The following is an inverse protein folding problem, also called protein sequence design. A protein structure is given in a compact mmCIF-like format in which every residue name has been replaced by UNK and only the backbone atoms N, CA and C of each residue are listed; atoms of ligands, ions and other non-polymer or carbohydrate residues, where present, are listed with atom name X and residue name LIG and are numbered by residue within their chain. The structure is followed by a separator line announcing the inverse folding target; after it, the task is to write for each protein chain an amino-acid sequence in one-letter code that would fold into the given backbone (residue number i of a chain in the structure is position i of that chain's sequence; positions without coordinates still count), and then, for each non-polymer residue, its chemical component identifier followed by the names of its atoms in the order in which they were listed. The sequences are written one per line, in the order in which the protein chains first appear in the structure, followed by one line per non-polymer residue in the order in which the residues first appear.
data_IF_196488112867
#
_entry.id   IF_196488112867
#
_cell.length_a   1.000
_cell.length_b   1.000
_cell.length_c   1.000
_cell.angle_alpha   90.00
_cell.angle_beta   90.00
_cell.angle_gamma   90.00
#
_symmetry.space_group_name_H-M   'P 1'
#
loop_
_entity.id
_entity.type
_entity.pdbx_description
1 polymer ?
#
# COMPACT_ATOMS: atom_id res chain seq x y z
N UNK A 1 -22.03 63.99 -9.65
CA UNK A 1 -21.11 63.66 -8.38
C UNK A 1 -21.36 62.79 -7.29
N UNK A 2 -22.30 62.82 -6.52
CA UNK A 2 -22.24 61.89 -5.57
C UNK A 2 -23.07 60.68 -6.04
N UNK A 3 -23.44 60.41 -6.77
CA UNK A 3 -23.84 59.33 -7.39
C UNK A 3 -22.78 58.36 -7.82
N UNK A 4 -21.61 59.32 -8.23
CA UNK A 4 -20.25 58.14 -8.94
C UNK A 4 -19.30 58.33 -7.89
N UNK A 5 -19.06 59.04 -6.89
CA UNK A 5 -18.36 58.59 -5.99
C UNK A 5 -19.30 57.34 -5.09
N UNK A 6 -20.46 57.31 -5.30
CA UNK A 6 -20.99 55.81 -4.43
C UNK A 6 -21.20 55.00 -5.07
N UNK A 7 -21.10 54.54 -6.14
CA UNK A 7 -20.63 53.37 -7.18
C UNK A 7 -19.00 53.24 -7.26
N UNK A 8 -17.96 54.43 -6.73
CA UNK A 8 -16.79 53.96 -7.38
C UNK A 8 -16.63 53.59 -5.76
N UNK A 9 -16.80 54.50 -5.00
CA UNK A 9 -16.87 53.19 -3.42
C UNK A 9 -17.11 51.98 -2.79
N UNK A 10 -18.66 51.09 -4.22
CA UNK A 10 -19.06 50.10 -4.05
C UNK A 10 -18.25 49.23 -4.57
N UNK A 11 -17.35 49.80 -5.68
CA UNK A 11 -16.41 48.61 -6.19
C UNK A 11 -15.70 48.73 -5.85
N UNK A 12 -15.13 49.73 -5.35
CA UNK A 12 -13.61 49.85 -4.55
C UNK A 12 -13.80 48.36 -3.42
N UNK A 13 -14.91 48.51 -2.65
CA UNK A 13 -15.37 47.29 -1.49
C UNK A 13 -15.74 46.40 -1.88
N UNK A 14 -16.05 45.79 -3.12
CA UNK A 14 -16.19 44.40 -3.82
C UNK A 14 -14.79 44.09 -4.13
N UNK A 15 -14.06 44.59 -4.64
CA UNK A 15 -12.70 44.65 -4.80
C UNK A 15 -11.49 43.68 -3.79
N UNK A 16 -12.17 44.84 -2.64
CA UNK A 16 -11.38 44.49 -1.48
C UNK A 16 -11.60 43.02 -0.99
N UNK A 17 -12.97 43.36 -0.98
CA UNK A 17 -13.49 42.10 -0.70
C UNK A 17 -13.22 40.45 -1.26
N UNK A 18 -12.67 40.93 -2.82
CA UNK A 18 -12.63 39.49 -3.69
C UNK A 18 -10.80 39.53 -3.41
N UNK A 19 -10.32 40.31 -3.39
CA UNK A 19 -8.88 40.38 -3.09
C UNK A 19 -8.58 39.51 -1.85
N UNK A 20 -9.64 39.88 -0.37
CA UNK A 20 -9.19 39.15 0.56
C UNK A 20 -9.43 37.51 0.44
N UNK A 21 -10.58 37.48 -0.20
CA UNK A 21 -11.08 36.11 -0.69
C UNK A 21 -10.04 35.13 -1.62
N UNK A 22 -9.36 35.81 -2.26
CA UNK A 22 -8.26 35.29 -3.31
C UNK A 22 -7.26 35.12 -1.90
N UNK A 23 -6.73 35.66 -1.01
CA UNK A 23 -5.49 35.73 -0.51
C UNK A 23 -5.78 34.64 0.54
N UNK A 24 -7.21 34.80 1.05
CA UNK A 24 -6.98 34.14 1.81
C UNK A 24 -7.30 32.09 1.29
N UNK A 25 -7.56 32.20 -0.44
CA UNK A 25 -7.63 30.75 -0.81
C UNK A 25 -6.61 30.23 -0.78
N UNK A 26 -5.90 31.80 -1.95
CA UNK A 26 -4.28 31.18 -1.75
C UNK A 26 -3.03 30.50 -0.66
N UNK A 27 -3.84 30.85 1.08
CA UNK A 27 -2.93 30.92 1.66
C UNK A 27 -3.66 29.32 2.39
N UNK A 28 -4.70 29.34 2.18
CA UNK A 28 -5.14 27.60 2.30
C UNK A 28 -4.16 27.06 1.81
N UNK A 29 -4.48 26.91 0.31
CA UNK A 29 -3.98 26.07 -0.83
C UNK A 29 -2.25 25.82 -0.29
N UNK A 30 -1.65 26.62 0.03
CA UNK A 30 0.13 26.44 0.41
C UNK A 30 -0.15 25.97 1.63
N UNK A 31 -1.35 26.45 2.50
CA UNK A 31 -0.88 25.14 3.50
C UNK A 31 -1.07 23.70 3.59
N UNK A 32 -2.24 23.68 2.74
CA UNK A 32 -2.76 21.91 2.45
C UNK A 32 -1.60 21.69 1.66
N UNK A 33 -0.99 22.08 1.16
CA UNK A 33 0.44 21.95 -0.12
C UNK A 33 1.61 21.54 0.83
N UNK A 34 1.45 22.35 2.11
CA UNK A 34 2.72 21.66 2.86
C UNK A 34 2.76 20.65 3.85
N UNK A 35 1.33 20.65 4.52
CA UNK A 35 0.89 19.04 5.08
C UNK A 35 0.85 18.04 4.15
N UNK A 36 0.70 18.18 2.81
CA UNK A 36 0.84 16.81 2.29
C UNK A 36 2.43 16.34 1.62
N UNK A 37 3.00 17.60 2.05
CA UNK A 37 4.68 17.39 1.24
C UNK A 37 4.98 16.74 2.90
N UNK A 38 4.83 16.86 3.74
CA UNK A 38 5.36 16.82 5.15
C UNK A 38 5.12 15.25 5.54
N UNK A 39 4.09 15.00 4.78
CA UNK A 39 3.24 13.67 5.41
C UNK A 39 3.20 12.43 4.58
N UNK A 40 3.51 12.63 3.51
CA UNK A 40 4.21 12.00 1.90
C UNK A 40 4.34 10.26 2.44
N UNK A 41 4.66 10.23 3.59
CA UNK A 41 5.01 8.63 3.93
C UNK A 41 3.62 7.71 4.44
N UNK A 42 3.25 8.58 4.82
CA UNK A 42 1.90 7.55 5.55
C UNK A 42 0.58 8.06 5.22
N UNK A 43 -0.48 6.99 4.78
CA UNK A 43 -1.81 7.25 4.29
C UNK A 43 -2.41 7.82 5.62
N UNK A 44 -1.91 7.23 7.03
CA UNK A 44 -2.48 7.32 8.42
C UNK A 44 -2.64 8.87 8.79
N UNK A 45 -1.06 9.22 8.78
CA UNK A 45 -0.36 10.21 9.18
C UNK A 45 -1.25 11.42 8.42
N UNK A 46 -1.01 11.08 6.49
CA UNK A 46 -1.95 12.45 5.82
C UNK A 46 -3.37 12.73 6.18
N UNK A 47 -4.10 11.87 6.13
CA UNK A 47 -5.61 11.93 6.65
C UNK A 47 -5.47 12.55 7.97
N UNK A 48 -5.16 11.70 9.22
CA UNK A 48 -5.21 12.47 10.23
C UNK A 48 -5.05 14.11 10.07
N UNK A 49 -3.93 14.23 9.67
CA UNK A 49 -2.95 15.83 9.73
C UNK A 49 -4.10 16.51 8.63
N UNK A 50 -4.35 16.32 7.20
CA UNK A 50 -5.77 17.00 6.54
C UNK A 50 -6.58 17.08 7.75
N UNK A 51 -7.05 16.54 7.55
CA UNK A 51 -8.77 16.53 8.72
C UNK A 51 -8.64 17.54 9.29
N UNK A 52 -7.68 17.22 10.62
CA UNK A 52 -7.58 18.21 11.33
C UNK A 52 -7.32 19.78 10.60
N UNK A 53 -6.76 19.80 10.37
CA UNK A 53 -6.54 21.24 9.51
C UNK A 53 -7.31 21.61 8.39
N UNK A 54 -8.22 21.04 8.05
CA UNK A 54 -9.46 20.71 7.22
C UNK A 54 -10.49 21.91 8.43
N UNK A 55 -10.51 21.01 9.36
CA UNK A 55 -11.72 21.70 10.23
C UNK A 55 -11.51 22.71 10.55
N UNK A 56 -10.03 22.88 11.05
CA UNK A 56 -9.63 24.57 11.57
C UNK A 56 -9.45 25.68 10.46
N UNK A 57 -8.96 25.39 9.36
CA UNK A 57 -9.04 26.15 8.37
C UNK A 57 -10.18 26.77 7.74
N UNK A 58 -11.50 25.88 7.45
CA UNK A 58 -12.78 26.12 6.97
C UNK A 58 -13.71 26.13 8.29
N UNK A 59 -12.92 26.26 9.48
CA UNK A 59 -13.86 26.11 10.74
C UNK A 59 -15.45 25.34 10.80
N UNK A 60 -15.34 24.28 10.31
CA UNK A 60 -16.38 23.53 10.11
C UNK A 60 -16.46 22.81 11.31
N UNK A 61 -17.49 21.98 12.20
CA UNK A 61 -17.36 21.36 13.18
C UNK A 61 -17.17 20.26 13.60
N UNK A 62 -16.71 19.02 12.34
CA UNK A 62 -16.45 17.97 11.58
C UNK A 62 -16.26 17.70 10.61
N UNK A 63 -14.92 16.90 10.40
CA UNK A 63 -14.71 16.44 8.94
C UNK A 63 -14.19 14.93 9.05
N UNK A 64 -14.50 13.52 7.99
CA UNK A 64 -13.71 12.47 7.82
C UNK A 64 -13.33 12.40 6.93
N UNK A 65 -12.75 11.32 6.29
CA UNK A 65 -11.71 11.02 5.05
C UNK A 65 -12.15 9.25 5.12
N UNK A 66 -12.66 8.95 4.03
CA UNK A 66 -12.75 7.77 3.59
C UNK A 66 -11.63 7.64 1.88
N UNK A 67 -10.96 6.40 2.40
CA UNK A 67 -10.35 6.18 0.91
C UNK A 67 -10.54 4.60 0.88
N UNK A 68 -10.73 4.76 -0.61
CA UNK A 68 -11.09 3.52 -0.82
C UNK A 68 -10.04 2.52 -0.95
N UNK A 69 -9.66 1.37 -0.17
CA UNK A 69 -9.05 -0.27 0.13
C UNK A 69 -9.21 -0.78 -1.59
N UNK A 70 -8.09 -1.03 -2.14
CA UNK A 70 -8.19 -1.53 -3.62
C UNK A 70 -7.15 -2.89 -3.42
N UNK A 71 -6.56 -3.16 -2.61
CA UNK A 71 -5.42 -3.94 -2.14
C UNK A 71 -6.01 -5.40 -2.80
N UNK A 72 -6.94 -5.99 -2.44
CA UNK A 72 -7.83 -7.08 -3.14
C UNK A 72 -8.79 -6.60 -3.96
N UNK A 73 -8.49 -6.78 -5.28
CA UNK A 73 -9.59 -6.57 -6.74
C UNK A 73 -10.81 -6.93 -6.16
N UNK A 74 -11.34 -8.11 -5.42
CA UNK A 74 -12.34 -8.73 -5.44
C UNK A 74 -12.75 -8.27 -4.27
N UNK A 75 -12.52 -7.37 -3.51
CA UNK A 75 -13.01 -6.62 -2.20
C UNK A 75 -12.86 -5.58 -1.85
N UNK A 76 -13.57 -4.40 -2.83
CA UNK A 76 -13.43 -3.12 -3.14
C UNK A 76 -14.31 -2.23 -1.98
N UNK A 77 -14.08 -1.27 -1.15
CA UNK A 77 -14.81 -0.86 -0.43
C UNK A 77 -14.16 0.56 0.09
N UNK A 78 -14.87 1.63 0.62
CA UNK A 78 -14.23 2.59 1.58
C UNK A 78 -14.05 2.60 3.12
N UNK A 79 -12.59 2.60 3.41
CA UNK A 79 -12.40 2.67 4.44
C UNK A 79 -12.27 3.79 5.05
N UNK A 80 -12.54 4.20 6.54
CA UNK A 80 -13.15 5.56 7.60
C UNK A 80 -11.57 5.67 7.80
N UNK A 81 -10.95 6.49 7.39
CA UNK A 81 -9.06 6.57 7.48
C UNK A 81 -9.09 7.75 8.78
N UNK A 82 -9.52 8.79 8.30
CA UNK A 82 -9.38 10.01 9.76
C UNK A 82 -10.49 10.41 10.16
N UNK A 83 -10.74 11.15 11.17
CA UNK A 83 -12.00 11.55 11.71
C UNK A 83 -11.80 12.56 12.53
N UNK A 84 -11.84 14.08 12.73
CA UNK A 84 -12.04 15.17 13.65
C UNK A 84 -13.04 16.27 13.91
N UNK A 85 -13.39 15.82 15.29
CA UNK A 85 -14.45 16.69 15.80
C UNK A 85 -14.04 17.40 17.19
N UNK A 86 -13.98 18.87 17.45
CA UNK A 86 -14.26 19.45 18.46
C UNK A 86 -12.82 19.18 19.37
N UNK A 87 -12.21 19.37 18.21
CA UNK A 87 -10.05 19.27 18.49
C UNK A 87 -9.79 18.17 19.20
N UNK A 88 -10.79 16.72 18.94
CA UNK A 88 -10.26 15.69 19.39
C UNK A 88 -10.33 14.80 18.18
N UNK A 89 -9.81 13.84 17.85
CA UNK A 89 -9.14 12.57 16.98
C UNK A 89 -10.72 11.72 17.11
N UNK A 90 -11.52 10.95 16.61
CA UNK A 90 -12.62 9.94 16.47
C UNK A 90 -12.02 8.95 15.96
N UNK A 91 -11.80 8.07 16.96
CA UNK A 91 -10.97 6.40 16.65
C UNK A 91 -12.63 5.63 15.70
N UNK A 92 -13.03 5.75 14.93
CA UNK A 92 -13.87 4.85 14.23
C UNK A 92 -13.41 4.27 12.93
N UNK A 93 -13.89 2.90 12.96
CA UNK A 93 -13.82 1.73 12.05
C UNK A 93 -15.07 1.41 11.66
N UNK A 94 -15.02 2.20 10.78
CA UNK A 94 -16.21 2.21 9.58
C UNK A 94 -15.78 1.66 7.85
N UNK A 95 -16.45 0.37 7.65
CA UNK A 95 -16.28 -0.08 6.06
C UNK A 95 -17.87 0.45 5.51
N UNK A 96 -17.72 1.05 4.19
CA UNK A 96 -18.81 1.44 3.36
C UNK A 96 -18.35 1.11 2.39
N UNK A 97 -19.36 0.40 1.82
CA UNK A 97 -19.58 -0.40 0.16
C UNK A 97 -19.59 0.59 -0.68
N UNK A 98 -19.11 0.13 -2.00
CA UNK A 98 -19.12 0.86 -3.20
C UNK A 98 -20.45 1.35 -3.64
N UNK A 99 -20.92 2.55 -3.58
CA UNK A 99 -22.47 3.13 -3.93
C UNK A 99 -23.09 2.88 -2.61
N UNK A 100 -23.21 2.53 -1.58
CA UNK A 100 -23.34 2.76 -0.40
C UNK A 100 -23.09 4.36 0.35
N UNK A 101 -24.54 4.26 0.67
CA UNK A 101 -24.92 5.98 1.48
C UNK A 101 -24.55 7.17 0.15
N UNK A 102 -24.36 8.17 0.59
CA UNK A 102 -23.96 9.57 0.09
C UNK A 102 -22.23 9.63 -0.24
N UNK A 103 -21.77 8.88 0.78
CA UNK A 103 -20.17 8.68 0.11
C UNK A 103 -20.12 7.89 -1.05
N UNK A 104 -20.78 6.99 -1.19
CA UNK A 104 -20.56 5.75 -2.29
C UNK A 104 -21.47 7.04 -3.26
N UNK A 105 -22.22 7.63 -3.30
CA UNK A 105 -23.01 8.65 -4.54
C UNK A 105 -21.76 9.98 -4.43
N UNK A 106 -21.60 10.21 -4.07
CA UNK A 106 -20.65 11.09 -4.43
C UNK A 106 -19.09 10.59 -5.15
N UNK A 107 -18.95 8.96 -4.45
CA UNK A 107 -17.51 8.77 -5.45
C UNK A 107 -17.92 8.15 -7.21
N UNK A 108 -19.12 7.68 -7.14
CA UNK A 108 -20.12 7.17 -8.36
C UNK A 108 -20.48 8.65 -9.03
N UNK A 109 -20.48 9.50 -8.50
CA UNK A 109 -21.13 11.04 -9.30
C UNK A 109 -19.80 11.30 -10.15
N UNK A 110 -18.70 11.22 -8.89
CA UNK A 110 -17.17 12.68 -9.32
C UNK A 110 -17.43 13.48 -9.25
N UNK A 111 -18.68 14.37 -8.33
CA UNK A 111 -19.13 15.59 -7.99
C UNK A 111 -19.43 15.71 -6.51
N UNK A 112 -19.21 16.83 -6.42
CA UNK A 112 -19.62 17.69 -5.50
C UNK A 112 -20.68 17.79 -4.41
N UNK A 113 -21.15 16.62 -3.74
CA UNK A 113 -22.64 16.74 -3.00
C UNK A 113 -22.62 17.73 -1.57
N UNK A 114 -23.56 18.79 -1.78
CA UNK A 114 -23.63 20.01 -0.96
C UNK A 114 -25.18 19.58 -0.42
N UNK A 115 -25.61 19.42 0.93
CA UNK A 115 -26.54 18.96 1.94
C UNK A 115 -27.03 20.16 3.04
N UNK A 116 -28.08 21.13 2.41
CA UNK A 116 -28.37 21.43 3.70
C UNK A 116 -29.95 21.05 4.70
N UNK A 117 -30.39 20.18 3.85
CA UNK A 117 -31.89 19.17 4.74
C UNK A 117 -31.02 18.06 4.64
N UNK A 118 -30.30 17.53 5.92
CA UNK A 118 -29.77 16.37 6.68
C UNK A 118 -30.95 15.51 6.82
N UNK A 119 -30.22 14.15 6.31
CA UNK A 119 -31.43 13.11 6.60
C UNK A 119 -31.45 13.24 8.22
N UNK A 120 -32.39 12.41 8.93
CA UNK A 120 -32.22 12.01 10.14
C UNK A 120 -31.44 10.88 10.22
N UNK A 121 -30.84 10.94 11.41
CA UNK A 121 -29.40 10.16 11.78
C UNK A 121 -28.38 9.35 10.74
N UNK A 122 -28.08 10.73 9.90
CA UNK A 122 -26.79 10.05 8.73
C UNK A 122 -25.69 11.03 9.86
N UNK A 123 -26.11 11.71 9.98
CA UNK A 123 -24.77 12.24 11.59
C UNK A 123 -25.00 13.10 12.20
N UNK A 124 -23.94 12.86 13.01
CA UNK A 124 -24.27 14.19 14.30
C UNK A 124 -23.03 14.53 14.45
N UNK A 125 -23.26 16.11 15.12
CA UNK A 125 -22.17 16.69 16.09
C UNK A 125 -22.31 15.89 17.48
N UNK A 126 -21.59 15.57 18.20
CA UNK A 126 -21.94 15.29 19.55
C UNK A 126 -20.76 16.23 20.13
N UNK A 127 -21.29 16.41 21.67
CA UNK A 127 -20.43 17.17 22.67
C UNK A 127 -20.56 16.78 23.99
N UNK A 128 -19.83 17.16 24.99
CA UNK A 128 -20.28 16.37 25.97
C UNK A 128 -21.78 16.83 27.23
N UNK A 129 -22.20 17.87 26.35
CA UNK A 129 -23.57 18.41 26.55
C UNK A 129 -24.99 17.92 25.68
N UNK A 130 -24.64 16.92 24.61
CA UNK A 130 -25.48 16.50 23.89
C UNK A 130 -25.32 16.21 22.01
N UNK A 131 -25.84 15.95 21.59
CA UNK A 131 -25.76 15.54 20.33
C UNK A 131 -26.92 16.78 19.25
N UNK A 132 -26.37 17.05 18.46
CA UNK A 132 -27.24 18.27 17.45
C UNK A 132 -26.89 17.85 15.88
N UNK A 133 -28.19 17.47 15.06
CA UNK A 133 -27.82 17.85 13.60
C UNK A 133 -26.97 18.78 12.73
N UNK A 134 -26.49 18.68 12.39
CA UNK A 134 -25.44 19.84 11.28
C UNK A 134 -26.77 20.43 10.74
N UNK A 135 -26.41 21.76 9.89
CA UNK A 135 -26.99 22.38 9.04
C UNK A 135 -26.68 22.68 7.77
N UNK A 136 -25.39 21.69 7.56
CA UNK A 136 -24.97 21.87 6.24
C UNK A 136 -23.52 20.77 6.13
N UNK A 137 -24.02 19.56 5.19
CA UNK A 137 -22.79 18.60 4.86
C UNK A 137 -22.45 18.55 3.51
N UNK A 138 -21.09 18.62 3.23
CA UNK A 138 -20.48 18.85 2.13
C UNK A 138 -19.86 17.23 2.06
N UNK A 139 -19.63 16.73 0.98
CA UNK A 139 -18.94 16.10 0.11
C UNK A 139 -18.54 15.59 -0.95
N UNK A 140 -16.98 15.70 -0.89
CA UNK A 140 -15.67 15.94 -1.80
C UNK A 140 -15.37 15.08 -2.35
N UNK A 141 -15.55 14.47 -3.58
CA UNK A 141 -14.44 13.70 -4.32
C UNK A 141 -13.02 13.87 -3.70
N UNK A 142 -12.35 12.61 -3.56
CA UNK A 142 -10.37 12.65 -3.70
C UNK A 142 -10.56 11.69 -5.16
N UNK A 143 -10.15 13.32 -5.97
CA UNK A 143 -10.15 12.81 -7.48
C UNK A 143 -8.44 12.90 -8.11
N UNK A 144 -8.39 12.17 -8.57
CA UNK A 144 -7.06 12.56 -9.65
C UNK A 144 -7.54 12.53 -11.17
N UNK A 145 -7.77 12.86 -12.24
CA UNK A 145 -8.27 12.84 -13.06
C UNK A 145 -9.37 12.52 -13.40
N UNK A 146 -9.65 11.29 -13.40
CA UNK A 146 -10.84 10.56 -13.62
C UNK A 146 -10.81 9.49 -12.35
N UNK A 147 -10.46 9.43 -11.75
CA UNK A 147 -10.00 8.16 -11.12
C UNK A 147 -10.43 8.96 -9.46
N UNK A 148 -11.48 8.40 -8.70
CA UNK A 148 -12.08 8.68 -7.33
C UNK A 148 -10.48 7.61 -6.46
N UNK A 149 -10.34 8.24 -5.30
CA UNK A 149 -9.49 7.60 -4.52
C UNK A 149 -10.07 7.41 -2.99
N UNK A 150 -10.85 8.46 -2.93
CA UNK A 150 -11.81 8.47 -1.83
C UNK A 150 -12.50 9.85 -1.72
N UNK A 151 -13.51 9.83 -0.25
CA UNK A 151 -13.89 11.02 -0.28
C UNK A 151 -13.89 11.75 1.09
N UNK A 152 -13.83 13.00 1.32
CA UNK A 152 -13.90 13.77 2.17
C UNK A 152 -15.57 14.38 2.83
N UNK A 153 -15.88 14.36 3.57
CA UNK A 153 -17.41 14.57 4.31
C UNK A 153 -16.56 15.71 5.30
N UNK A 154 -17.35 16.68 5.27
CA UNK A 154 -17.86 17.66 6.32
C UNK A 154 -18.99 18.34 6.49
N UNK A 155 -19.02 18.32 7.79
CA UNK A 155 -20.38 18.70 8.46
C UNK A 155 -20.34 20.21 9.35
N UNK A 156 -21.28 20.76 9.02
CA UNK A 156 -21.22 22.74 10.15
C UNK A 156 -22.34 22.91 10.20
N UNK A 157 -22.64 23.71 10.70
CA UNK A 157 -24.14 24.13 11.52
C UNK A 157 -23.76 25.72 10.35
N UNK A 158 -22.55 26.23 9.74
CA UNK A 158 -22.94 27.43 8.85
C UNK A 158 -22.83 26.71 7.40
N UNK A 159 -23.45 27.42 6.24
CA UNK A 159 -23.24 26.90 4.95
C UNK A 159 -21.88 27.49 4.56
N UNK A 160 -21.31 27.15 3.65
CA UNK A 160 -19.71 27.30 3.25
C UNK A 160 -20.37 28.29 1.81
N UNK A 161 -19.50 29.18 2.03
CA UNK A 161 -19.58 30.12 0.66
C UNK A 161 -19.01 29.36 -0.74
N UNK A 162 -18.89 30.15 -1.96
CA UNK A 162 -18.96 29.42 -3.32
C UNK A 162 -17.21 29.30 -2.79
N UNK A 163 -16.60 30.21 -2.75
CA UNK A 163 -15.27 30.34 -2.82
C UNK A 163 -14.44 29.39 -1.82
N UNK A 164 -15.30 28.82 -1.03
CA UNK A 164 -14.78 27.97 0.27
C UNK A 164 -14.45 26.66 -0.75
N UNK A 165 -15.82 26.42 -0.96
CA UNK A 165 -16.32 25.15 -1.74
C UNK A 165 -15.10 24.97 -3.06
N UNK A 166 -14.60 25.94 -3.56
CA UNK A 166 -13.91 25.76 -4.69
C UNK A 166 -12.71 25.62 -4.11
N UNK A 167 -12.37 26.14 -3.00
CA UNK A 167 -10.83 25.92 -2.47
C UNK A 167 -10.60 24.65 -1.78
N UNK A 168 -11.62 23.71 -1.50
CA UNK A 168 -11.93 22.82 -0.59
C UNK A 168 -11.76 21.46 -1.90
N UNK A 169 -12.70 22.16 -3.06
CA UNK A 169 -12.19 20.85 -4.16
C UNK A 169 -10.83 20.63 -4.76
N UNK A 170 -10.28 21.90 -4.95
CA UNK A 170 -8.51 21.99 -5.25
C UNK A 170 -8.02 21.54 -4.45
N UNK A 171 -8.01 21.89 -2.89
CA UNK A 171 -7.60 20.68 -1.77
C UNK A 171 -7.77 18.96 -2.01
N UNK A 172 -9.12 18.99 -2.31
CA UNK A 172 -9.14 17.48 -2.54
C UNK A 172 -8.67 17.13 -3.89
N UNK A 173 -8.49 17.62 -4.84
CA UNK A 173 -7.62 16.71 -6.25
C UNK A 173 -6.05 16.94 -5.55
N UNK A 174 -5.62 17.36 -4.55
CA UNK A 174 -3.98 17.39 -4.51
C UNK A 174 -4.14 16.44 -3.11
N UNK A 175 -5.24 16.48 -2.46
CA UNK A 175 -4.96 15.27 -1.30
C UNK A 175 -4.83 13.67 -1.96
N UNK A 176 -5.80 14.06 -3.39
CA UNK A 176 -6.52 12.70 -4.24
C UNK A 176 -4.89 12.21 -4.67
N UNK A 177 -3.94 13.11 -5.73
CA UNK A 177 -2.60 12.87 -5.92
C UNK A 177 -2.10 12.13 -4.86
N UNK A 178 -1.68 13.15 -3.81
CA UNK A 178 -0.63 13.21 -2.73
C UNK A 178 -1.00 11.33 -2.09
N UNK A 179 -2.12 10.89 -2.46
CA UNK A 179 -3.01 9.50 -1.92
C UNK A 179 -2.54 8.73 -2.56
N UNK A 180 -2.27 9.36 -3.89
CA UNK A 180 -1.56 7.85 -5.07
C UNK A 180 -0.42 7.92 -5.10
N UNK A 181 0.48 8.73 -4.74
CA UNK A 181 1.87 8.98 -4.52
C UNK A 181 2.56 7.75 -3.63
N UNK A 182 1.30 8.04 -2.34
CA UNK A 182 2.19 6.95 -1.15
C UNK A 182 1.55 5.59 -1.23
N UNK A 183 0.69 5.69 -2.01
CA UNK A 183 0.13 4.46 -2.30
C UNK A 183 1.03 3.39 -3.32
N UNK A 184 1.63 4.46 -4.33
CA UNK A 184 2.37 3.91 -5.31
C UNK A 184 3.92 3.52 -5.19
N UNK A 185 4.22 4.32 -3.92
CA UNK A 185 5.29 3.95 -3.42
C UNK A 185 5.45 3.05 -1.77
N UNK A 186 4.42 3.08 -1.53
CA UNK A 186 4.68 1.86 -0.39
C UNK A 186 4.49 0.61 -1.72
N UNK A 187 3.47 0.52 -2.36
CA UNK A 187 3.57 -0.67 -2.84
C UNK A 187 4.63 -0.78 -4.32
N UNK A 188 5.42 -0.15 -4.39
CA UNK A 188 7.18 -0.20 -4.93
C UNK A 188 8.08 -0.65 -3.72
N UNK A 189 7.81 -0.38 -2.99
CA UNK A 189 8.57 -0.60 -1.78
C UNK A 189 8.64 -2.32 -1.47
N UNK A 190 7.31 -2.63 -1.02
CA UNK A 190 6.64 -3.75 -0.82
C UNK A 190 7.78 -4.66 -1.62
N UNK A 191 7.51 -4.48 -3.22
CA UNK A 191 7.53 -5.46 -4.44
C UNK A 191 9.69 -5.42 -4.72
N UNK A 192 10.15 -4.52 -3.95
CA UNK A 192 11.55 -3.86 -3.97
C UNK A 192 12.09 -4.97 -2.98
N UNK A 193 11.24 -4.95 -1.56
CA UNK A 193 11.82 -6.05 -0.36
C UNK A 193 11.64 -7.30 -0.88
N UNK A 194 10.55 -7.41 -1.45
CA UNK A 194 9.98 -9.24 -2.17
C UNK A 194 10.94 -9.80 -2.97
N UNK A 195 11.43 -9.02 -3.86
CA UNK A 195 12.56 -9.46 -4.98
C UNK A 195 14.11 -9.39 -4.44
N UNK A 196 14.12 -8.60 -3.47
CA UNK A 196 15.00 -8.51 -2.50
C UNK A 196 15.79 -10.08 -2.05
N UNK A 197 14.41 -10.14 -1.25
CA UNK A 197 14.33 -11.75 -0.52
C UNK A 197 14.31 -12.56 -1.36
N UNK A 198 13.50 -12.95 -2.33
CA UNK A 198 13.42 -14.04 -3.70
C UNK A 198 14.99 -13.68 -3.81
N UNK A 199 15.75 -12.87 -4.35
CA UNK A 199 16.95 -12.82 -4.81
C UNK A 199 17.99 -13.95 -4.33
N UNK A 200 18.09 -13.17 -2.52
CA UNK A 200 18.69 -13.99 -1.43
C UNK A 200 18.18 -15.59 -1.11
N UNK A 201 17.26 -15.71 -1.14
CA UNK A 201 16.52 -17.30 -1.11
C UNK A 201 17.18 -17.94 -2.22
N UNK A 202 17.13 -17.54 -3.45
CA UNK A 202 17.35 -18.06 -4.72
C UNK A 202 19.32 -18.15 -4.88
N UNK A 203 20.09 -17.27 -4.37
CA UNK A 203 21.65 -17.38 -3.89
C UNK A 203 21.87 -18.58 -3.20
N UNK A 204 20.87 -18.87 -1.40
CA UNK A 204 20.58 -20.08 -1.21
C UNK A 204 20.98 -21.13 -1.58
N UNK A 205 19.70 -21.37 -2.37
CA UNK A 205 19.70 -22.91 -2.81
C UNK A 205 20.53 -22.93 -4.24
N UNK A 206 21.10 -22.01 -5.07
CA UNK A 206 22.08 -22.32 -6.04
C UNK A 206 23.70 -22.77 -4.82
N UNK A 207 23.89 -21.75 -3.70
CA UNK A 207 24.84 -22.63 -2.72
C UNK A 207 24.86 -23.75 -2.42
N UNK A 208 23.57 -24.05 -1.78
CA UNK A 208 23.09 -25.42 -1.34
C UNK A 208 23.22 -26.19 -2.71
N UNK A 209 22.76 -26.48 -3.84
CA UNK A 209 22.64 -27.19 -4.82
C UNK A 209 24.19 -27.81 -5.69
N UNK A 210 25.26 -26.72 -5.38
CA UNK A 210 26.68 -26.69 -5.25
C UNK A 210 27.19 -27.35 -4.42
N UNK A 211 27.09 -27.52 -3.21
CA UNK A 211 27.60 -28.49 -2.09
C UNK A 211 27.00 -29.77 -2.14
N UNK A 212 25.77 -30.21 -2.62
CA UNK A 212 25.43 -31.12 -2.73
C UNK A 212 25.60 -31.84 -4.35
N UNK A 213 26.29 -31.16 -5.21
CA UNK A 213 27.08 -31.84 -6.72
C UNK A 213 28.07 -32.05 -6.39
N UNK A 214 29.13 -30.47 -5.31
CA UNK A 214 30.15 -31.90 -4.95
C UNK A 214 30.49 -32.82 -4.09
N UNK A 215 29.50 -33.19 -2.69
CA UNK A 215 29.66 -34.25 -2.73
C UNK A 215 28.94 -35.27 -3.62
N UNK A 216 28.18 -35.16 -4.20
CA UNK A 216 28.09 -36.26 -5.29
C UNK A 216 29.06 -36.52 -6.11
N UNK A 217 30.04 -35.90 -6.44
CA UNK A 217 31.03 -35.83 -7.43
C UNK A 217 32.03 -36.63 -6.47
N UNK A 218 32.51 -36.37 -5.26
CA UNK A 218 33.32 -37.17 -4.17
C UNK A 218 32.79 -38.38 -3.90
N UNK A 219 31.66 -38.57 -3.58
CA UNK A 219 30.87 -40.22 -3.64
C UNK A 219 31.08 -40.81 -4.72
N UNK A 220 31.04 -40.05 -5.62
CA UNK A 220 31.16 -41.22 -6.77
C UNK A 220 32.43 -41.87 -7.15
N UNK A 221 33.62 -40.28 -6.85
CA UNK A 221 35.10 -40.77 -7.28
C UNK A 221 35.53 -41.84 -6.08
N UNK A 222 34.70 -42.01 -5.06
CA UNK A 222 35.24 -42.77 -4.17
C UNK A 222 34.21 -44.24 -4.18
N UNK A 223 33.17 -44.22 -4.70
CA UNK A 223 32.44 -45.42 -5.34
C UNK A 223 33.22 -46.21 -6.57
N UNK A 224 33.96 -45.04 -7.92
CA UNK A 224 34.57 -45.39 -8.68
C UNK A 224 36.44 -46.03 -8.33
N UNK A 225 36.66 -46.05 -6.65
CA UNK A 225 37.88 -46.47 -6.17
C UNK A 225 37.73 -48.05 -5.84
N UNK A 226 36.39 -47.80 -4.91
CA UNK A 226 36.53 -49.02 -4.44
C UNK A 226 36.03 -50.24 -5.41
N UNK A 227 35.18 -49.54 -6.55
CA UNK A 227 34.73 -50.59 -7.69
C UNK A 227 36.52 -51.07 -7.90
N UNK A 228 37.65 -50.07 -8.39
CA UNK A 228 38.49 -50.95 -8.99
C UNK A 228 39.60 -51.51 -8.07
N UNK A 229 39.50 -51.51 -6.79
CA UNK A 229 39.86 -52.52 -5.45
C UNK A 229 39.44 -53.46 -5.72
N UNK A 230 37.65 -53.51 -5.74
CA UNK A 230 37.69 -55.01 -5.44
C UNK A 230 38.17 -55.97 -7.14
N UNK A 231 38.25 -54.94 -7.96
CA UNK A 231 38.56 -56.08 -9.28
C UNK A 231 39.73 -56.19 -9.19
N UNK A 232 40.39 -55.39 -8.51
CA UNK A 232 41.88 -56.12 -8.73
C UNK A 232 41.92 -57.35 -7.69
N UNK A 233 41.30 -57.23 -6.50
CA UNK A 233 41.23 -58.91 -5.34
C UNK A 233 40.57 -59.48 -6.00
N UNK A 234 39.56 -59.28 -7.15
CA UNK A 234 39.06 -60.72 -8.03
C UNK A 234 40.11 -61.32 -8.79
N UNK A 235 40.89 -59.94 -9.89
CA UNK A 235 41.88 -60.36 -10.65
C UNK A 235 43.14 -61.61 -9.99
N UNK A 236 43.79 -60.99 -8.72
CA UNK A 236 44.45 -61.57 -7.87
C UNK A 236 44.15 -62.49 -7.42
N UNK A 237 42.66 -62.95 -6.94
CA UNK A 237 42.15 -64.74 -6.64
C UNK A 237 42.27 -65.63 -7.86
N UNK A 238 41.65 -64.81 -8.88
CA UNK A 238 42.12 -65.26 -10.22
C UNK A 238 42.94 -66.18 -10.46
N UNK A 239 44.22 -65.41 -10.92
CA UNK A 239 45.08 -65.88 -10.88
C UNK A 239 45.88 -66.86 -9.72
N UNK A 240 45.65 -66.88 -8.18
CA UNK A 240 45.71 -67.57 -7.56
C UNK A 240 45.63 -68.79 -7.61
N UNK A 241 43.83 -68.93 -8.30
CA UNK A 241 43.40 -70.21 -8.22
C UNK A 241 43.83 -70.84 -9.74
N UNK A 242 44.34 -69.79 -10.82
CA UNK A 242 45.03 -70.71 -11.72
C UNK A 242 46.30 -71.60 -11.53
N UNK A 243 46.81 -70.86 -10.84
CA UNK A 243 48.32 -71.27 -10.43
C UNK A 243 48.34 -72.55 -9.31
N UNK A 244 47.23 -72.44 -8.87
CA UNK A 244 46.63 -73.92 -8.26
C UNK A 244 46.11 -74.86 -8.80
N UNK A 245 45.73 -74.68 -9.69
CA UNK A 245 45.45 -75.56 -10.55
C UNK A 245 46.50 -75.82 -11.47
N UNK A 246 47.41 -75.08 -12.14
CA UNK A 246 48.50 -75.77 -12.52
C UNK A 246 48.92 -76.66 -11.44
N UNK A 247 49.34 -76.03 -10.59
CA UNK A 247 50.08 -77.15 -9.38
C UNK A 247 49.57 -78.20 -9.32
N UNK A 248 48.55 -78.40 -8.97
CA UNK A 248 47.70 -79.93 -8.92
C UNK A 248 47.84 -80.65 -10.73
N UNK A 249 47.80 -79.89 -11.51
CA UNK A 249 47.31 -80.93 -12.59
C UNK A 249 49.08 -81.22 -12.88
N UNK A 250 50.11 -80.63 -12.11
CA UNK A 250 51.35 -80.86 -12.47
C UNK A 250 52.06 -82.23 -11.38
N UNK A 251 50.69 -82.19 -10.74
CA UNK A 251 51.23 -83.33 -9.73
C UNK A 251 50.51 -84.72 -9.92
N UNK A 252 49.26 -84.44 -10.62
CA UNK A 252 48.97 -85.32 -11.09
C UNK A 252 49.57 -86.34 -12.18
N UNK A 253 50.01 -85.20 -12.96
CA UNK A 253 50.88 -86.16 -14.23
C UNK A 253 52.09 -86.97 -13.24
N UNK A 254 52.64 -86.07 -12.63
CA UNK A 254 53.62 -87.12 -11.81
C UNK A 254 53.37 -88.32 -11.35
N UNK A 255 51.77 -88.29 -10.40
CA UNK A 255 51.81 -89.14 -9.83
C UNK A 255 51.48 -90.87 -11.38
N UNK A 256 50.59 -90.20 -12.30
CA UNK A 256 50.19 -90.97 -13.40
C UNK A 256 51.48 -91.45 -13.79
N UNK A 257 52.74 -90.50 -14.27
CA UNK A 257 54.22 -91.71 -14.68
C UNK A 257 54.87 -92.05 -13.48
N UNK A 258 54.19 -92.19 -12.15
CA UNK A 258 54.69 -93.09 -11.15
C UNK A 258 54.03 -94.73 -11.33
N UNK A 259 52.82 -94.86 -12.15
CA UNK A 259 52.90 -95.98 -12.08
C UNK A 259 51.63 -96.24 -10.93
N UNK A 260 50.90 -95.36 -10.82
CA UNK A 260 50.08 -95.85 -9.25
C UNK A 260 48.23 -95.10 -10.27
#
# INVERSE_FOLDING_TARGET
MRDSLQHANAEEEKRKVEDSKRAWANEGFALFSDILRQNSNSIDNLADEVVRNLVKYFKVNQAGMFIINDDDKNDIFFQYMAAYAWDRKKYVTKRIELGEGLVGACAMEKETIQLTEIPEDYVFITSGLGKATPRYVILVPLKHEDTVVGVLELASFSVMETHEVELLEKVGESIASSILSVKINTKTRMLLEQSQQQAEEMKAQEEEMRQNMEELLATQEEMGRKAEEQKRKEDDLIKTYETKIEDLNNQIIQLKSKGI
#
